data_IF_806331825106
#
_entry.id   IF_806331825106
#
_cell.length_a   1.000
_cell.length_b   1.000
_cell.length_c   1.000
_cell.angle_alpha   90.00
_cell.angle_beta   90.00
_cell.angle_gamma   90.00
#
_symmetry.space_group_name_H-M   'P 1'
#
loop_
_entity.id
_entity.type
_entity.pdbx_description
1 polymer ?
#
# COMPACT_ATOMS: atom_id res chain seq x y z
N UNK A 1 -19.53 -35.97 11.10
CA UNK A 1 -19.05 -34.68 12.04
C UNK A 1 -17.41 -34.72 12.11
N UNK A 2 -16.84 -35.00 11.25
CA UNK A 2 -15.04 -34.59 10.86
C UNK A 2 -14.94 -33.27 9.78
N UNK A 3 -15.67 -33.40 8.87
CA UNK A 3 -15.52 -32.45 7.82
C UNK A 3 -15.48 -30.88 7.98
N UNK A 4 -16.04 -30.54 9.06
CA UNK A 4 -16.04 -29.31 9.25
C UNK A 4 -14.87 -28.59 10.09
N UNK A 5 -14.16 -29.56 10.72
CA UNK A 5 -13.18 -29.43 11.89
C UNK A 5 -12.36 -29.00 10.96
N UNK A 6 -11.95 -29.59 10.15
CA UNK A 6 -11.12 -29.88 8.61
C UNK A 6 -10.83 -28.04 8.38
N UNK A 7 -11.78 -27.43 7.91
CA UNK A 7 -12.25 -26.11 7.02
C UNK A 7 -12.16 -25.15 8.03
N UNK A 8 -12.18 -25.11 9.60
CA UNK A 8 -12.11 -24.19 10.31
C UNK A 8 -10.71 -24.16 10.88
N UNK A 9 -9.75 -24.91 11.09
CA UNK A 9 -8.48 -25.50 11.29
C UNK A 9 -7.70 -24.58 9.76
N UNK A 10 -8.02 -24.81 8.61
CA UNK A 10 -7.12 -24.56 7.33
C UNK A 10 -7.64 -22.73 7.51
N UNK A 11 -8.44 -22.42 7.65
CA UNK A 11 -9.10 -21.10 7.53
C UNK A 11 -8.19 -20.40 8.60
N UNK A 12 -8.05 -21.07 9.85
CA UNK A 12 -7.42 -20.18 10.89
C UNK A 12 -5.66 -20.67 10.72
N UNK A 13 -5.67 -21.14 10.39
CA UNK A 13 -3.95 -21.19 10.07
C UNK A 13 -3.42 -20.28 8.71
N UNK A 14 -4.59 -20.08 7.97
CA UNK A 14 -4.40 -19.11 6.57
C UNK A 14 -4.58 -18.11 7.11
N UNK A 15 -4.80 -17.73 8.01
CA UNK A 15 -5.48 -15.84 8.96
C UNK A 15 -4.12 -15.58 9.87
N UNK A 16 -3.77 -16.77 10.41
CA UNK A 16 -2.75 -16.77 11.36
C UNK A 16 -1.46 -16.36 10.64
N UNK A 17 -1.18 -17.29 9.78
CA UNK A 17 -0.11 -17.00 8.83
C UNK A 17 -0.14 -15.68 7.69
N UNK A 18 -0.63 -15.47 7.28
CA UNK A 18 -0.93 -14.24 6.69
C UNK A 18 -0.79 -13.12 7.36
N UNK A 19 -1.43 -12.69 8.71
CA UNK A 19 -1.37 -12.01 9.44
C UNK A 19 0.14 -11.91 10.16
N UNK A 20 0.76 -12.84 10.47
CA UNK A 20 2.06 -12.80 10.61
C UNK A 20 3.38 -12.37 9.27
N UNK A 21 2.38 -13.10 8.22
CA UNK A 21 3.42 -12.46 6.94
C UNK A 21 3.44 -11.27 6.80
N UNK A 22 2.08 -10.35 6.61
CA UNK A 22 1.75 -8.73 6.61
C UNK A 22 2.33 -7.83 7.56
N UNK A 23 2.44 -8.41 8.62
CA UNK A 23 3.65 -7.60 9.82
C UNK A 23 4.26 -7.89 9.77
N UNK A 24 5.42 -8.80 9.20
CA UNK A 24 6.86 -8.82 8.65
C UNK A 24 7.20 -7.88 8.23
N UNK A 25 6.14 -7.34 6.64
CA UNK A 25 6.41 -6.94 4.91
C UNK A 25 6.67 -5.33 5.91
N UNK A 26 5.40 -4.89 6.93
CA UNK A 26 5.40 -3.60 6.97
C UNK A 26 6.96 -3.32 7.83
N UNK A 27 7.46 -4.48 8.61
CA UNK A 27 8.43 -4.11 9.43
C UNK A 27 9.83 -3.80 8.87
N UNK A 28 9.57 -4.91 7.59
CA UNK A 28 11.02 -4.59 6.56
C UNK A 28 11.03 -3.30 5.90
N UNK A 29 9.61 -2.64 5.60
CA UNK A 29 9.51 -1.53 4.77
C UNK A 29 10.00 -0.58 5.95
N UNK A 30 9.42 -0.45 7.11
CA UNK A 30 9.93 0.45 7.89
C UNK A 30 11.89 0.74 7.98
N UNK A 31 11.56 -0.60 8.01
CA UNK A 31 13.47 -0.31 8.70
C UNK A 31 14.49 -0.04 7.23
N UNK A 32 13.53 -0.02 6.28
CA UNK A 32 13.97 0.61 4.98
C UNK A 32 14.11 2.51 5.32
N UNK A 33 13.74 2.96 6.06
CA UNK A 33 13.40 4.45 6.18
C UNK A 33 12.65 4.82 5.16
N UNK A 34 12.07 4.60 4.35
CA UNK A 34 10.64 5.03 3.31
C UNK A 34 10.58 6.13 3.76
N UNK A 35 10.58 7.55 2.54
CA UNK A 35 9.98 8.42 2.92
C UNK A 35 8.61 8.71 3.30
N UNK A 36 8.32 9.87 3.54
CA UNK A 36 6.87 10.39 3.55
C UNK A 36 6.22 11.27 3.14
N UNK A 37 5.53 11.82 2.57
CA UNK A 37 4.62 12.37 1.67
C UNK A 37 3.44 13.19 2.30
N UNK A 38 3.45 14.55 2.33
CA UNK A 38 1.91 14.56 3.12
C UNK A 38 1.24 15.91 2.74
N UNK A 39 1.46 16.36 1.05
CA UNK A 39 0.98 16.68 -0.01
C UNK A 39 0.21 18.34 0.39
N UNK A 40 1.10 19.07 1.63
CA UNK A 40 0.68 20.78 1.73
C UNK A 40 2.46 21.56 1.70
N UNK A 41 3.00 20.77 1.39
CA UNK A 41 4.41 21.76 1.16
C UNK A 41 4.36 21.46 -0.32
N UNK A 42 5.03 23.19 -1.14
CA UNK A 42 5.72 23.18 -1.91
C UNK A 42 6.79 22.91 -2.49
N UNK A 43 7.73 22.66 -0.89
CA UNK A 43 9.26 21.98 -1.32
C UNK A 43 9.39 20.35 -0.95
N UNK A 44 7.75 19.48 -1.07
CA UNK A 44 7.66 18.51 -1.38
C UNK A 44 8.09 17.90 -3.03
N UNK A 45 8.72 16.95 -3.76
CA UNK A 45 8.95 16.78 -4.89
C UNK A 45 7.91 14.89 -4.80
N UNK A 46 6.57 14.97 -5.99
CA UNK A 46 6.16 14.34 -5.58
C UNK A 46 6.36 13.13 -6.65
N UNK A 47 7.34 13.04 -7.53
CA UNK A 47 7.96 12.34 -8.52
C UNK A 47 8.88 11.54 -7.74
N UNK A 48 10.65 12.48 -7.01
CA UNK A 48 10.98 11.82 -5.90
C UNK A 48 10.29 11.06 -4.76
N UNK A 49 9.24 11.49 -4.33
CA UNK A 49 8.42 10.36 -3.41
C UNK A 49 8.24 9.17 -4.24
N UNK A 50 7.78 9.11 -5.45
CA UNK A 50 7.12 8.02 -5.80
C UNK A 50 8.42 7.20 -6.38
N UNK A 51 9.67 7.71 -6.58
CA UNK A 51 10.97 7.16 -7.13
C UNK A 51 11.40 6.11 -6.60
N UNK A 52 11.65 6.88 -4.82
CA UNK A 52 11.93 6.26 -3.51
C UNK A 52 11.40 5.19 -3.05
N UNK A 53 9.87 5.15 -3.34
CA UNK A 53 9.27 3.87 -2.46
C UNK A 53 9.50 2.90 -4.14
N UNK A 54 9.67 3.20 -5.10
CA UNK A 54 9.78 2.07 -6.25
C UNK A 54 11.14 1.49 -5.45
N UNK A 55 12.36 2.22 -5.09
CA UNK A 55 13.93 1.60 -4.95
C UNK A 55 13.41 0.26 -3.98
N UNK A 56 12.53 1.01 -2.91
CA UNK A 56 12.58 0.07 -1.37
C UNK A 56 11.37 -0.88 -2.48
N UNK A 57 10.59 -0.80 -2.93
CA UNK A 57 10.05 -1.92 -3.41
C UNK A 57 10.36 -2.75 -4.08
N UNK A 58 11.76 -2.24 -4.98
CA UNK A 58 12.24 -3.45 -6.00
C UNK A 58 13.72 -4.35 -5.11
N UNK A 59 13.96 -3.88 -4.29
CA UNK A 59 14.44 -4.49 -3.32
C UNK A 59 13.86 -5.16 -2.57
N UNK A 60 12.69 -5.27 -2.02
CA UNK A 60 11.68 -5.65 -1.20
C UNK A 60 11.42 -6.94 -2.16
N UNK A 61 10.88 -6.73 -3.00
CA UNK A 61 10.28 -7.58 -4.17
C UNK A 61 8.55 -7.66 -4.18
N UNK A 62 8.09 -6.21 -3.73
CA UNK A 62 7.10 -6.15 -3.29
C UNK A 62 5.99 -6.05 -4.61
N UNK A 63 4.73 -7.02 -4.56
CA UNK A 63 4.05 -7.27 -5.42
C UNK A 63 3.68 -5.84 -5.62
N UNK A 64 2.36 -5.57 -7.17
CA UNK A 64 1.89 -4.81 -7.46
C UNK A 64 1.18 -4.33 -6.61
N UNK A 65 0.66 -4.85 -6.11
CA UNK A 65 -0.87 -4.86 -5.47
C UNK A 65 -0.47 -4.36 -3.95
N UNK A 66 0.49 -5.02 -3.39
CA UNK A 66 0.97 -4.52 -1.77
C UNK A 66 1.98 -3.01 -1.84
N UNK A 67 1.93 -2.97 -2.99
CA UNK A 67 2.73 -1.46 -3.46
C UNK A 67 2.30 -0.05 -2.57
N UNK A 68 0.64 -0.23 -3.21
CA UNK A 68 -0.10 0.71 -3.33
C UNK A 68 -0.74 0.88 -1.68
N UNK A 69 -0.52 -0.05 -0.53
CA UNK A 69 -1.37 -0.40 0.50
C UNK A 69 0.22 0.45 1.09
N UNK A 70 1.18 -0.27 0.79
CA UNK A 70 2.31 0.46 1.54
C UNK A 70 3.09 2.06 1.31
N UNK A 71 3.11 2.41 0.21
CA UNK A 71 2.53 3.72 -0.18
C UNK A 71 1.96 4.73 1.12
N UNK A 72 0.24 3.86 0.91
CA UNK A 72 -0.53 4.78 1.43
C UNK A 72 -0.06 4.76 2.60
N UNK A 73 0.50 3.59 3.66
CA UNK A 73 1.32 3.82 4.61
C UNK A 73 2.17 5.40 5.09
N UNK A 74 2.51 5.72 3.63
CA UNK A 74 3.65 7.06 4.54
C UNK A 74 2.91 8.24 3.76
N UNK A 75 1.80 7.97 3.40
CA UNK A 75 0.67 8.89 3.42
C UNK A 75 0.37 10.25 4.54
N UNK A 76 0.38 10.98 4.24
CA UNK A 76 0.23 12.30 5.96
C UNK A 76 -1.07 13.06 5.71
N UNK A 77 -2.01 13.50 6.66
CA UNK A 77 -1.97 14.94 6.13
C UNK A 77 -3.37 14.79 4.53
N UNK A 78 -3.19 15.99 3.80
CA UNK A 78 -3.86 16.02 2.74
C UNK A 78 -3.64 14.95 2.02
N UNK A 79 -2.54 14.51 1.62
CA UNK A 79 -2.21 13.13 1.06
C UNK A 79 -3.11 11.96 1.00
N UNK A 80 -2.93 12.04 2.78
CA UNK A 80 -3.80 10.73 2.99
C UNK A 80 -5.33 10.94 3.37
N UNK A 81 -5.63 11.86 3.17
CA UNK A 81 -7.26 12.34 2.90
C UNK A 81 -7.63 12.01 1.07
N UNK A 82 -6.29 12.75 0.14
CA UNK A 82 -7.08 11.91 -1.24
C UNK A 82 -6.82 10.86 -1.21
N UNK A 83 -5.89 9.94 -0.84
CA UNK A 83 -5.87 8.52 -0.91
C UNK A 83 -7.31 7.91 -0.67
N UNK A 84 -7.65 8.11 0.37
CA UNK A 84 -8.66 7.61 1.07
C UNK A 84 -10.46 8.02 0.32
N UNK A 85 -10.18 9.58 -0.69
CA UNK A 85 -11.23 9.33 -1.52
C UNK A 85 -10.81 9.10 -2.60
N UNK A 86 -9.28 8.64 -3.67
CA UNK A 86 -9.85 7.93 -4.31
C UNK A 86 -9.30 6.62 -4.37
N UNK A 87 -9.25 6.09 -3.47
CA UNK A 87 -9.91 4.55 -2.56
C UNK A 87 -11.17 4.33 -3.14
N UNK A 88 -11.96 5.20 -2.19
CA UNK A 88 -13.36 5.37 -2.20
C UNK A 88 -14.53 5.12 -3.03
N UNK A 89 -13.48 5.96 -3.91
CA UNK A 89 -14.13 6.30 -5.56
C UNK A 89 -14.42 5.19 -6.42
N UNK A 90 -13.86 4.45 -6.13
CA UNK A 90 -13.49 2.97 -6.97
C UNK A 90 -15.21 1.95 -6.66
N UNK A 91 -15.71 1.58 -8.37
CA UNK A 91 -16.80 0.77 -7.84
C UNK A 91 -16.39 -0.42 -7.05
N UNK A 92 -17.09 -0.69 -6.16
CA UNK A 92 -17.60 -2.43 -5.73
C UNK A 92 -16.80 -3.21 -5.92
N UNK A 93 -17.15 -3.30 -7.32
CA UNK A 93 -16.67 -4.59 -7.97
C UNK A 93 -15.30 -4.18 -8.97
N UNK A 94 -14.69 -2.87 -8.89
CA UNK A 94 -13.64 -2.30 -9.16
C UNK A 94 -12.61 -3.69 -8.98
N UNK A 95 -11.32 -3.78 -9.94
CA UNK A 95 -9.93 -4.48 -9.62
C UNK A 95 -9.48 -4.00 -8.55
N UNK A 96 -8.78 -4.31 -7.73
CA UNK A 96 -7.97 -3.72 -6.61
C UNK A 96 -6.82 -2.88 -7.24
N UNK A 97 -6.56 -1.70 -6.74
CA UNK A 97 -5.72 -0.55 -7.00
C UNK A 97 -4.73 -1.46 -7.38
N UNK A 98 -3.92 -0.71 -9.02
CA UNK A 98 -2.87 -1.48 -9.13
C UNK A 98 -1.68 -0.10 -8.91
N UNK A 99 -0.48 -0.74 -8.95
CA UNK A 99 0.37 0.48 -8.26
C UNK A 99 0.37 1.24 -9.94
N UNK A 100 0.34 1.01 -10.81
CA UNK A 100 0.11 2.22 -12.24
C UNK A 100 -1.08 2.79 -11.75
N UNK A 101 -2.28 2.66 -11.67
CA UNK A 101 -3.11 4.14 -11.36
C UNK A 101 -3.11 4.54 -10.55
N UNK A 102 -2.22 4.29 -8.73
CA UNK A 102 -1.73 5.28 -8.26
C UNK A 102 -0.97 6.35 -8.31
N UNK A 103 0.16 5.51 -8.99
CA UNK A 103 0.80 6.27 -9.66
C UNK A 103 0.63 7.42 -10.52
N UNK A 104 -0.29 7.22 -11.71
CA UNK A 104 -0.65 8.10 -12.52
C UNK A 104 -1.31 9.08 -11.47
N UNK A 105 -2.42 8.61 -10.57
CA UNK A 105 -3.62 9.32 -9.96
C UNK A 105 -2.68 10.10 -9.13
N UNK A 106 -2.16 9.69 -8.43
CA UNK A 106 -1.23 10.82 -7.51
C UNK A 106 -0.33 11.73 -8.06
N UNK A 107 0.46 11.41 -9.35
CA UNK A 107 1.15 12.50 -9.90
C UNK A 107 0.06 13.68 -10.51
N UNK A 108 -0.90 12.96 -11.07
CA UNK A 108 -1.79 13.65 -11.49
C UNK A 108 -2.35 15.13 -10.90
N UNK A 109 -2.54 14.74 -9.54
CA UNK A 109 -3.07 15.27 -8.19
C UNK A 109 -2.62 16.38 -7.59
N UNK A 110 -1.12 15.77 -7.32
CA UNK A 110 0.04 16.88 -6.45
C UNK A 110 1.38 17.03 -7.33
N UNK A 111 1.96 16.65 -8.55
CA UNK A 111 2.42 17.29 -9.43
C UNK A 111 1.42 18.61 -9.93
N UNK A 112 2.65 19.51 -10.19
CA UNK A 112 2.11 20.96 -11.07
C UNK A 112 1.95 20.73 -12.03
#
# INVERSE_FOLDING_TARGET
MLSQAVTNYVGQQRGARQEGADTSRIREFLRMNPPSFTGSSTTEDPENFIEELKKVFDVMHVADTERVELAAYQLKNIARTWFDQWKGGSAEDAPPASWACFEEAFLGHFFP
#
